data_IF_518088301295
#
_entry.id   IF_518088301295
#
_cell.length_a   1.000
_cell.length_b   1.000
_cell.length_c   1.000
_cell.angle_alpha   90.00
_cell.angle_beta   90.00
_cell.angle_gamma   90.00
#
_symmetry.space_group_name_H-M   'P 1'
#
loop_
_entity.id
_entity.type
_entity.pdbx_description
1 polymer ?
#
# COMPACT_ATOMS: atom_id res chain seq x y z
N UNK A 1 -11.67 -99.44 9.36
CA UNK A 1 -10.79 -98.19 9.24
C UNK A 1 -10.74 -96.88 8.47
N UNK A 2 -10.93 -95.84 8.75
CA UNK A 2 -11.09 -95.12 7.88
C UNK A 2 -11.17 -93.87 8.27
N UNK A 3 -10.52 -92.84 9.41
CA UNK A 3 -11.23 -91.61 9.45
C UNK A 3 -10.73 -90.82 8.85
N UNK A 4 -11.16 -90.06 8.08
CA UNK A 4 -10.89 -88.92 7.05
C UNK A 4 -10.82 -87.30 7.00
N UNK A 5 -9.72 -86.98 6.76
CA UNK A 5 -8.77 -85.55 7.00
C UNK A 5 -10.42 -84.52 6.67
N UNK A 6 -11.46 -83.86 7.15
CA UNK A 6 -11.86 -83.15 6.44
C UNK A 6 -12.25 -81.55 7.46
N UNK A 7 -11.40 -81.29 7.83
CA UNK A 7 -10.91 -80.30 8.71
C UNK A 7 -9.95 -78.61 7.55
N UNK A 8 -9.15 -79.40 6.53
CA UNK A 8 -8.55 -78.26 6.00
C UNK A 8 -8.49 -77.04 5.06
N UNK A 9 -10.01 -77.36 4.15
CA UNK A 9 -10.19 -76.63 3.52
C UNK A 9 -11.02 -74.85 3.97
N UNK A 10 -11.60 -75.06 5.02
CA UNK A 10 -12.93 -73.90 5.43
C UNK A 10 -12.01 -72.85 6.44
N UNK A 11 -10.43 -73.49 6.90
CA UNK A 11 -9.52 -72.73 7.83
C UNK A 11 -8.66 -71.90 6.82
N UNK A 12 -8.03 -72.75 5.53
CA UNK A 12 -7.28 -71.93 4.60
C UNK A 12 -7.88 -71.15 3.86
N UNK A 13 -9.42 -71.39 3.52
CA UNK A 13 -10.08 -69.91 3.36
C UNK A 13 -10.48 -68.91 4.02
N UNK A 14 -10.81 -69.20 5.16
CA UNK A 14 -10.55 -67.99 6.24
C UNK A 14 -9.63 -67.07 6.42
N UNK A 15 -8.50 -67.90 6.42
CA UNK A 15 -7.21 -67.37 6.29
C UNK A 15 -6.71 -66.74 5.23
N UNK A 16 -6.88 -67.04 4.17
CA UNK A 16 -6.36 -66.43 2.85
C UNK A 16 -7.62 -64.82 3.05
N UNK A 17 -8.36 -64.91 3.28
CA UNK A 17 -9.39 -63.73 2.98
C UNK A 17 -9.30 -62.24 4.06
N UNK A 18 -9.21 -63.04 5.56
CA UNK A 18 -8.66 -62.25 6.51
C UNK A 18 -6.87 -61.52 6.28
N UNK A 19 -5.94 -62.38 5.14
CA UNK A 19 -5.30 -61.49 5.20
C UNK A 19 -5.13 -60.66 3.76
N UNK A 20 -5.73 -60.97 3.10
CA UNK A 20 -6.79 -60.33 1.79
C UNK A 20 -7.36 -58.94 2.44
N UNK A 21 -8.34 -58.83 3.34
CA UNK A 21 -8.56 -57.99 4.18
C UNK A 21 -7.77 -57.07 4.73
N UNK A 22 -6.42 -57.51 5.56
CA UNK A 22 -5.43 -56.88 6.07
C UNK A 22 -4.39 -56.29 4.84
N UNK A 23 -4.75 -56.83 4.22
CA UNK A 23 -3.46 -56.33 2.88
C UNK A 23 -4.39 -54.78 1.93
N UNK A 24 -5.71 -55.40 2.26
CA UNK A 24 -6.54 -53.99 1.87
C UNK A 24 -6.78 -53.06 2.39
N UNK A 25 -6.74 -53.14 3.71
CA UNK A 25 -6.69 -52.12 4.87
C UNK A 25 -5.40 -51.64 4.49
N UNK A 26 -4.13 -52.25 4.99
CA UNK A 26 -2.88 -51.43 4.44
C UNK A 26 -2.85 -50.71 3.46
N UNK A 27 -3.52 -51.16 2.06
CA UNK A 27 -3.32 -50.51 0.78
C UNK A 27 -3.81 -49.05 0.99
N UNK A 28 -5.42 -49.48 1.61
CA UNK A 28 -6.07 -48.13 1.68
C UNK A 28 -5.56 -46.92 2.96
N UNK A 29 -4.66 -47.23 3.93
CA UNK A 29 -3.73 -46.68 5.25
C UNK A 29 -2.76 -45.89 4.39
N UNK A 30 -2.03 -46.97 3.12
CA UNK A 30 -0.81 -46.33 2.86
C UNK A 30 -1.27 -45.44 1.64
N UNK A 31 -2.72 -45.68 0.74
CA UNK A 31 -2.88 -44.32 -0.21
C UNK A 31 -3.25 -43.38 0.60
N UNK A 32 -3.70 -43.23 2.07
CA UNK A 32 -3.92 -42.16 2.94
C UNK A 32 -2.69 -41.55 3.50
N UNK A 33 -1.57 -41.87 3.65
CA UNK A 33 -0.53 -41.53 4.12
C UNK A 33 0.26 -41.23 3.30
N UNK A 34 -0.03 -41.18 1.64
CA UNK A 34 0.90 -40.75 0.27
C UNK A 34 0.16 -39.50 -0.23
N UNK A 35 -0.59 -38.63 0.20
CA UNK A 35 -1.13 -37.15 0.01
C UNK A 35 0.22 -36.65 0.55
N UNK A 36 0.67 -35.80 -0.57
CA UNK A 36 2.12 -35.41 -0.79
C UNK A 36 1.29 -34.20 0.20
N UNK A 37 2.39 -33.83 1.19
CA UNK A 37 1.69 -32.65 1.80
C UNK A 37 1.62 -31.68 0.98
N UNK A 38 0.70 -30.94 0.78
CA UNK A 38 0.44 -29.70 0.49
C UNK A 38 1.64 -28.47 0.30
N UNK A 39 2.67 -28.68 -0.01
CA UNK A 39 3.83 -27.58 0.19
C UNK A 39 2.90 -25.96 -0.05
N UNK A 40 3.28 -25.00 1.03
CA UNK A 40 2.84 -23.89 0.90
C UNK A 40 3.29 -23.25 -0.05
N UNK A 41 2.95 -22.40 -0.38
CA UNK A 41 3.52 -21.23 -1.63
C UNK A 41 3.93 -20.31 -1.19
N UNK A 42 3.46 -19.82 0.29
CA UNK A 42 4.41 -19.06 0.76
C UNK A 42 3.97 -18.25 2.20
N UNK A 43 4.38 -17.59 2.91
CA UNK A 43 4.24 -17.19 4.50
C UNK A 43 3.27 -15.57 4.19
N UNK A 44 3.15 -15.96 5.47
CA UNK A 44 2.52 -13.97 5.61
C UNK A 44 1.80 -14.11 6.87
N UNK A 45 1.51 -12.58 7.07
CA UNK A 45 1.37 -12.20 8.48
C UNK A 45 0.29 -11.25 8.20
N UNK A 46 -0.78 -10.94 9.13
CA UNK A 46 -1.36 -10.18 9.55
C UNK A 46 -1.16 -8.44 9.71
N UNK A 47 -1.83 -7.61 8.91
CA UNK A 47 -1.18 -6.41 8.70
C UNK A 47 -0.93 -5.80 10.22
N UNK A 48 0.14 -5.20 11.00
CA UNK A 48 0.10 -5.03 12.31
C UNK A 48 -0.86 -3.65 13.35
N UNK A 49 -1.28 -2.95 12.04
CA UNK A 49 -2.35 -2.54 12.69
C UNK A 49 -3.61 -2.66 12.83
N UNK A 50 -4.07 -3.90 11.87
CA UNK A 50 -5.10 -4.56 12.26
C UNK A 50 -6.03 -5.26 13.29
N UNK A 51 -7.10 -5.48 13.71
CA UNK A 51 -7.34 -5.95 14.80
C UNK A 51 -8.72 -6.81 14.44
N UNK A 52 -8.86 -7.83 15.12
CA UNK A 52 -10.09 -8.13 15.22
C UNK A 52 -10.24 -9.15 13.25
N UNK A 53 -9.30 -9.68 12.69
CA UNK A 53 -9.06 -10.01 11.25
C UNK A 53 -9.79 -11.04 11.02
N UNK A 54 -10.78 -11.46 10.54
CA UNK A 54 -11.96 -12.85 10.69
C UNK A 54 -10.99 -13.74 9.65
N UNK A 55 -10.63 -15.06 9.86
CA UNK A 55 -10.25 -16.07 9.32
C UNK A 55 -11.65 -16.82 9.20
N UNK A 56 -11.72 -17.24 7.81
CA UNK A 56 -13.23 -18.26 7.65
C UNK A 56 -12.80 -19.54 7.07
N UNK A 57 -13.90 -20.18 6.79
CA UNK A 57 -14.11 -21.59 6.31
C UNK A 57 -14.05 -21.36 4.79
N UNK A 58 -14.29 -20.39 3.73
CA UNK A 58 -14.32 -20.14 2.96
C UNK A 58 -14.28 -18.66 2.43
N UNK A 59 -14.00 -18.01 1.27
CA UNK A 59 -13.58 -16.56 0.97
C UNK A 59 -15.22 -16.22 1.19
N UNK A 60 -14.90 -15.07 0.95
CA UNK A 60 -16.18 -14.00 1.75
C UNK A 60 -17.25 -14.47 2.25
N UNK A 61 -17.82 -15.23 2.49
CA UNK A 61 -18.82 -16.07 3.12
C UNK A 61 -18.89 -17.20 3.70
N UNK A 62 -17.21 -17.48 3.96
CA UNK A 62 -17.41 -18.39 4.84
C UNK A 62 -17.71 -17.92 6.56
N UNK A 63 -17.96 -19.32 7.44
CA UNK A 63 -17.90 -18.84 8.64
C UNK A 63 -16.99 -18.68 9.30
N UNK A 64 -16.94 -17.74 10.48
CA UNK A 64 -15.89 -17.34 10.87
C UNK A 64 -15.25 -18.63 11.72
N UNK A 65 -13.78 -18.88 11.96
CA UNK A 65 -12.99 -20.03 12.09
C UNK A 65 -12.55 -19.27 13.27
N UNK A 66 -11.73 -18.30 13.32
CA UNK A 66 -10.93 -17.31 14.94
C UNK A 66 -10.95 -15.56 14.47
N UNK A 67 -10.91 -15.01 15.10
CA UNK A 67 -10.10 -13.63 14.96
C UNK A 67 -8.75 -13.38 15.30
N UNK A 68 -8.11 -12.76 14.52
CA UNK A 68 -6.63 -12.68 15.24
C UNK A 68 -6.49 -11.14 14.65
N UNK A 69 -5.16 -11.00 15.50
CA UNK A 69 -4.75 -9.28 15.42
C UNK A 69 -3.11 -9.37 14.56
N UNK A 70 -2.88 -8.18 14.56
CA UNK A 70 -1.51 -7.81 13.79
C UNK A 70 -0.45 -8.48 13.98
N UNK A 71 0.70 -8.57 13.22
CA UNK A 71 1.64 -9.79 13.60
C UNK A 71 1.06 -11.20 13.67
N UNK A 72 0.01 -11.51 13.34
CA UNK A 72 -0.18 -13.29 13.67
C UNK A 72 0.00 -14.10 11.87
N UNK A 73 1.22 -14.82 12.31
CA UNK A 73 1.72 -15.23 10.88
C UNK A 73 0.82 -16.79 10.56
N UNK A 74 1.00 -17.16 9.57
CA UNK A 74 0.51 -17.98 8.65
C UNK A 74 1.44 -18.34 7.70
N UNK A 75 1.18 -19.58 7.20
CA UNK A 75 1.21 -20.16 5.77
C UNK A 75 0.77 -19.86 4.99
N UNK A 76 0.13 -19.84 3.29
CA UNK A 76 -0.15 -19.72 2.31
C UNK A 76 0.08 -20.87 1.55
N UNK A 77 -1.31 -21.18 0.78
CA UNK A 77 -1.26 -22.61 0.25
C UNK A 77 -2.06 -22.09 -1.22
N UNK A 78 -3.26 -21.13 -1.22
CA UNK A 78 -3.82 -20.97 -2.38
C UNK A 78 -3.87 -19.45 -2.72
N UNK A 79 -4.10 -18.57 -3.69
CA UNK A 79 -4.63 -17.79 -4.27
C UNK A 79 -5.72 -17.70 -4.64
N UNK A 80 -7.21 -16.80 -4.19
CA UNK A 80 -8.83 -16.96 -4.53
C UNK A 80 -9.40 -15.64 -5.03
N UNK A 81 -9.29 -15.71 -6.09
CA UNK A 81 -9.62 -14.54 -6.78
C UNK A 81 -11.59 -14.59 -6.69
N UNK A 82 -11.83 -13.35 -6.29
CA UNK A 82 -13.37 -13.32 -5.88
C UNK A 82 -14.03 -12.25 -6.59
N UNK A 83 -15.07 -11.73 -6.58
CA UNK A 83 -15.89 -10.39 -7.15
C UNK A 83 -15.38 -8.95 -5.62
N UNK A 84 -14.80 -10.02 -5.05
CA UNK A 84 -14.37 -9.18 -3.36
C UNK A 84 -13.15 -8.92 -3.56
N UNK A 85 -12.53 -8.72 -4.03
CA UNK A 85 -10.99 -9.49 -4.03
C UNK A 85 -10.34 -10.16 -4.12
N UNK A 86 -9.15 -10.80 -3.66
CA UNK A 86 -8.38 -11.43 -4.09
C UNK A 86 -8.24 -11.95 -2.21
N UNK A 87 -8.09 -13.86 -2.19
CA UNK A 87 -8.12 -14.15 -1.02
C UNK A 87 -7.13 -15.32 -1.30
N UNK A 88 -6.31 -15.69 0.13
CA UNK A 88 -5.50 -16.64 0.20
C UNK A 88 -6.04 -17.77 1.01
N UNK A 89 -5.95 -18.51 0.74
CA UNK A 89 -6.44 -19.99 1.75
C UNK A 89 -4.81 -20.49 2.46
N UNK A 90 -5.19 -20.01 3.80
CA UNK A 90 -4.22 -20.14 5.01
C UNK A 90 -3.97 -21.29 5.77
N UNK A 91 -2.63 -21.69 6.34
CA UNK A 91 -2.66 -22.71 7.26
C UNK A 91 -1.76 -22.59 8.62
N UNK A 92 -2.17 -22.41 9.47
CA UNK A 92 -2.08 -21.56 11.06
C UNK A 92 -2.20 -22.11 12.29
N UNK A 93 -1.33 -22.37 13.18
CA UNK A 93 -1.98 -23.17 14.48
C UNK A 93 -1.94 -21.97 15.15
N UNK A 94 -3.49 -22.70 16.13
CA UNK A 94 -3.78 -21.46 17.76
C UNK A 94 -4.13 -22.94 18.62
N UNK A 95 -3.40 -22.22 19.61
CA UNK A 95 -3.37 -23.00 21.07
C UNK A 95 -3.07 -24.94 20.52
N UNK A 96 -2.24 -24.41 19.83
CA UNK A 96 -1.48 -25.71 19.81
C UNK A 96 -2.06 -26.79 18.66
N UNK A 97 -3.66 -26.11 18.05
CA UNK A 97 -3.99 -27.07 16.74
C UNK A 97 -3.67 -26.43 15.36
N UNK A 98 -3.34 -27.02 14.56
CA UNK A 98 -3.36 -26.80 12.77
C UNK A 98 -4.37 -26.55 12.31
N UNK A 99 -5.19 -25.75 11.79
CA UNK A 99 -5.83 -25.29 10.94
C UNK A 99 -5.85 -24.44 9.79
N UNK A 100 -7.13 -25.00 8.43
CA UNK A 100 -6.97 -24.18 7.38
C UNK A 100 -7.93 -23.13 7.74
N UNK A 101 -8.24 -22.12 6.74
CA UNK A 101 -8.95 -21.37 6.21
C UNK A 101 -8.81 -20.11 5.39
N UNK A 102 -9.30 -19.19 5.22
CA UNK A 102 -9.17 -18.00 4.38
C UNK A 102 -9.30 -16.47 5.10
N UNK A 103 -8.25 -15.80 4.39
CA UNK A 103 -8.54 -14.08 4.70
C UNK A 103 -8.06 -13.55 3.58
N UNK A 104 -8.97 -12.83 3.30
CA UNK A 104 -8.92 -11.47 2.39
C UNK A 104 -7.22 -10.95 2.47
N UNK A 105 -6.91 -10.28 1.49
CA UNK A 105 -5.29 -10.20 1.32
C UNK A 105 -4.97 -8.67 1.58
N UNK A 106 -6.46 -7.82 1.72
CA UNK A 106 -6.18 -6.60 1.76
C UNK A 106 -5.79 -5.79 3.16
N UNK A 107 -5.77 -7.50 4.37
CA UNK A 107 -5.26 -6.88 5.12
C UNK A 107 -4.19 -7.51 6.03
N UNK A 108 -3.28 -8.14 5.47
CA UNK A 108 -2.27 -9.34 5.10
C UNK A 108 -0.80 -8.94 4.29
N UNK A 109 0.14 -9.05 4.56
CA UNK A 109 1.25 -8.80 4.22
C UNK A 109 1.75 -10.41 3.78
N UNK A 110 2.15 -10.44 2.51
CA UNK A 110 3.23 -11.71 2.00
C UNK A 110 4.66 -11.70 2.43
N UNK A 111 4.88 -12.46 3.43
CA UNK A 111 6.67 -12.33 3.98
C UNK A 111 7.26 -13.00 2.71
N UNK A 112 7.15 -14.09 2.29
CA UNK A 112 8.00 -14.92 1.36
C UNK A 112 6.89 -15.44 0.42
N UNK A 113 7.54 -15.81 -0.78
CA UNK A 113 6.89 -16.82 -2.22
C UNK A 113 8.03 -17.79 -2.09
N UNK A 114 7.48 -18.91 -2.13
CA UNK A 114 7.87 -20.65 -2.45
C UNK A 114 8.35 -20.71 -3.92
N UNK A 115 7.24 -19.83 -4.84
CA UNK A 115 7.15 -20.33 -6.04
C UNK A 115 8.07 -19.30 -6.88
N UNK A 116 8.62 -18.43 -6.00
CA UNK A 116 9.65 -17.32 -7.03
C UNK A 116 10.29 -17.51 -7.54
N UNK A 117 10.78 -17.80 -8.75
CA UNK A 117 12.01 -17.81 -9.43
C UNK A 117 13.04 -16.66 -9.70
N UNK A 118 13.63 -16.89 -9.13
CA UNK A 118 15.42 -16.08 -9.38
C UNK A 118 15.08 -15.34 -10.82
N UNK A 119 14.98 -14.35 -11.07
CA UNK A 119 15.50 -13.33 -11.97
C UNK A 119 16.91 -12.99 -11.51
N UNK A 120 17.84 -13.38 -12.39
CA UNK A 120 19.26 -12.72 -12.40
C UNK A 120 19.12 -11.68 -12.89
N UNK A 121 18.98 -11.15 -13.99
CA UNK A 121 19.28 -9.63 -13.88
C UNK A 121 18.35 -8.58 -13.04
N UNK A 122 17.43 -9.18 -12.53
CA UNK A 122 16.81 -8.16 -11.13
C UNK A 122 17.89 -8.60 -10.10
N UNK A 123 18.49 -9.64 -9.93
CA UNK A 123 19.33 -9.71 -8.81
C UNK A 123 20.35 -8.96 -8.51
N UNK A 124 21.00 -9.15 -10.35
CA UNK A 124 21.82 -7.66 -10.24
C UNK A 124 21.73 -6.35 -10.34
N UNK A 125 20.45 -6.35 -10.84
CA UNK A 125 19.98 -4.60 -10.69
C UNK A 125 19.28 -4.36 -8.99
N UNK A 126 19.52 -5.23 -8.57
CA UNK A 126 19.04 -4.74 -7.21
C UNK A 126 20.55 -4.89 -5.99
N UNK A 127 21.07 -5.65 -6.31
CA UNK A 127 22.73 -5.40 -6.17
C UNK A 127 23.53 -4.14 -6.62
N UNK A 128 23.21 -3.76 -7.90
CA UNK A 128 23.72 -2.34 -8.27
C UNK A 128 23.09 -1.10 -7.74
N UNK A 129 21.73 -1.33 -7.15
CA UNK A 129 21.50 -0.44 -6.39
C UNK A 129 21.28 -0.48 -5.27
N UNK A 130 22.38 -1.43 -4.37
CA UNK A 130 22.82 -1.42 -2.84
C UNK A 130 21.39 -2.04 -1.96
N UNK A 131 20.85 -2.16 -2.54
CA UNK A 131 19.60 -3.02 -1.20
C UNK A 131 19.90 -3.56 -0.56
N UNK A 132 20.20 -3.86 0.87
CA UNK A 132 20.28 -4.67 1.93
C UNK A 132 19.56 -5.57 1.79
N UNK A 133 20.21 -6.64 1.84
CA UNK A 133 19.61 -8.19 1.85
C UNK A 133 17.79 -8.50 2.56
N UNK A 134 17.71 -7.68 3.57
CA UNK A 134 16.60 -8.07 3.91
C UNK A 134 15.38 -7.05 3.78
N UNK A 135 15.83 -6.63 2.17
CA UNK A 135 14.71 -5.86 1.66
C UNK A 135 14.37 -6.45 0.14
N UNK A 136 15.13 -7.35 -0.18
CA UNK A 136 14.85 -8.28 -1.34
C UNK A 136 14.36 -8.99 -1.56
N UNK A 137 13.70 -9.92 -0.51
CA UNK A 137 12.31 -10.67 -0.37
C UNK A 137 10.80 -10.39 -0.99
N UNK A 138 11.33 -8.86 -0.28
CA UNK A 138 9.47 -8.08 -0.96
C UNK A 138 9.52 -7.65 -2.10
N UNK A 139 10.59 -7.04 -3.04
CA UNK A 139 11.47 -6.29 -3.50
C UNK A 139 11.27 -7.60 -5.13
N UNK A 140 11.56 -9.11 -4.67
CA UNK A 140 11.03 -10.15 -5.55
C UNK A 140 10.07 -10.30 -6.12
N UNK A 141 9.25 -10.45 -5.05
CA UNK A 141 7.64 -10.84 -5.38
C UNK A 141 6.83 -9.33 -5.80
N UNK A 142 7.02 -8.17 -5.78
CA UNK A 142 6.83 -7.09 -6.19
C UNK A 142 7.10 -6.78 -7.78
N UNK A 143 8.37 -7.43 -8.38
CA UNK A 143 8.73 -7.64 -9.58
C UNK A 143 8.39 -8.70 -10.21
N UNK A 144 8.34 -9.66 -9.86
CA UNK A 144 7.47 -11.10 -10.14
C UNK A 144 6.32 -10.50 -10.57
N UNK A 145 5.33 -9.97 -9.62
CA UNK A 145 4.02 -9.73 -10.34
C UNK A 145 3.48 -8.54 -10.86
N UNK A 146 4.99 -7.20 -10.82
CA UNK A 146 4.68 -6.25 -11.79
C UNK A 146 6.44 -5.67 -12.20
N UNK A 147 6.53 -6.73 -13.52
CA UNK A 147 8.10 -6.82 -13.92
C UNK A 147 8.31 -5.24 -14.46
N UNK A 148 7.55 -4.33 -14.94
CA UNK A 148 7.82 -2.99 -15.43
C UNK A 148 8.12 -2.00 -14.00
N UNK A 149 7.90 -2.53 -12.79
CA UNK A 149 7.86 -1.54 -11.87
C UNK A 149 9.81 -1.38 -11.37
N UNK A 150 10.01 -0.23 -11.24
CA UNK A 150 11.34 0.31 -10.81
C UNK A 150 11.63 0.62 -9.87
N UNK A 151 12.86 -0.04 -8.86
CA UNK A 151 12.54 0.16 -7.16
C UNK A 151 14.58 1.02 -7.61
N UNK A 152 14.14 2.01 -7.08
CA UNK A 152 15.63 2.61 -6.84
C UNK A 152 15.72 2.95 -5.15
N UNK A 153 17.02 1.91 -4.53
CA UNK A 153 17.47 2.51 -3.31
C UNK A 153 18.22 3.77 -3.23
N UNK A 154 17.33 4.58 -2.15
CA UNK A 154 17.60 5.99 -2.04
C UNK A 154 18.24 6.03 -0.55
N UNK A 155 19.71 6.12 -0.61
CA UNK A 155 20.29 6.00 0.60
C UNK A 155 21.11 7.65 1.00
N UNK A 156 20.03 8.38 1.84
CA UNK A 156 20.12 9.53 2.09
C UNK A 156 21.55 10.15 3.59
N UNK A 157 22.07 8.61 3.86
CA UNK A 157 23.12 9.03 4.49
C UNK A 157 22.71 9.27 6.36
N UNK A 158 21.44 8.53 6.20
CA UNK A 158 20.72 9.19 7.94
C UNK A 158 20.84 8.08 8.91
N UNK A 159 21.20 8.42 9.88
CA UNK A 159 21.97 7.38 10.98
C UNK A 159 20.00 6.87 11.41
N UNK A 160 20.27 5.76 11.41
CA UNK A 160 18.15 4.89 11.78
C UNK A 160 18.29 5.88 12.87
N UNK A 161 19.34 5.52 14.24
CA UNK A 161 18.75 6.07 15.96
C UNK A 161 18.16 7.35 15.41
N UNK A 162 19.48 8.17 14.81
CA UNK A 162 18.94 9.76 14.48
C UNK A 162 17.51 10.38 14.39
N UNK A 163 17.01 9.17 12.94
CA UNK A 163 15.64 9.34 12.79
C UNK A 163 14.58 8.97 13.96
N UNK A 164 14.97 7.92 14.58
CA UNK A 164 14.02 7.12 15.60
C UNK A 164 13.76 8.33 16.59
N UNK A 165 14.64 9.03 17.34
CA UNK A 165 14.82 9.28 17.99
C UNK A 165 13.92 11.61 17.85
N UNK A 166 14.21 11.49 16.63
CA UNK A 166 13.77 12.48 15.91
C UNK A 166 12.13 12.63 15.82
N UNK A 167 11.75 11.50 15.31
CA UNK A 167 10.39 10.52 15.58
C UNK A 167 9.85 10.63 16.57
N UNK A 168 10.39 10.30 17.93
CA UNK A 168 9.45 9.63 18.86
C UNK A 168 9.85 11.61 19.38
N UNK A 169 10.29 12.44 19.07
CA UNK A 169 9.93 13.61 20.06
C UNK A 169 8.20 13.43 20.00
N UNK A 170 7.89 14.14 21.80
CA UNK A 170 6.40 14.05 21.78
C UNK A 170 5.79 15.67 20.86
N UNK A 171 4.68 15.15 19.84
CA UNK A 171 3.71 15.79 19.37
C UNK A 171 4.05 15.69 17.82
N UNK A 172 5.51 14.87 17.89
CA UNK A 172 5.67 14.81 15.91
C UNK A 172 4.92 13.27 15.47
N UNK A 173 5.33 12.15 16.37
CA UNK A 173 4.44 10.97 15.58
C UNK A 173 3.16 10.76 16.52
N UNK A 174 1.93 11.02 16.12
CA UNK A 174 0.46 10.81 16.53
C UNK A 174 0.09 9.55 15.94
N UNK A 175 -0.73 8.73 17.16
CA UNK A 175 -1.80 7.79 16.88
C UNK A 175 -3.31 8.39 17.14
N UNK A 176 -4.35 7.45 16.88
CA UNK A 176 -5.36 7.76 17.50
C UNK A 176 -5.81 7.44 19.00
N UNK A 177 -6.55 7.95 19.61
CA UNK A 177 -6.67 7.51 20.98
C UNK A 177 -7.63 6.15 21.24
N UNK A 178 -8.07 5.99 20.05
CA UNK A 178 -8.77 4.81 20.16
C UNK A 178 -8.12 3.33 19.21
N UNK A 179 -6.80 3.82 19.67
CA UNK A 179 -5.80 2.64 18.51
C UNK A 179 -5.38 1.91 19.84
N UNK A 180 -5.26 0.95 19.91
CA UNK A 180 -4.84 -0.17 20.70
C UNK A 180 -4.05 0.52 21.78
N UNK A 181 -3.81 -0.29 22.88
CA UNK A 181 -2.88 0.44 24.12
C UNK A 181 -1.28 0.23 23.75
N UNK A 182 -0.89 -0.46 23.00
CA UNK A 182 0.13 -0.74 22.26
C UNK A 182 1.20 -0.10 21.49
N UNK A 183 0.37 0.78 20.74
CA UNK A 183 0.74 1.87 20.02
C UNK A 183 0.37 3.53 20.48
N UNK A 184 -0.21 3.41 21.63
CA UNK A 184 0.17 4.79 22.31
C UNK A 184 1.48 4.86 23.70
N UNK A 185 1.97 5.71 23.53
CA UNK A 185 3.11 6.20 24.65
C UNK A 185 2.74 6.41 26.15
N UNK A 186 3.52 5.83 26.99
CA UNK A 186 2.94 5.90 28.19
C UNK A 186 4.47 6.40 29.00
N UNK A 187 4.95 7.29 27.89
CA UNK A 187 6.43 7.90 28.35
C UNK A 187 5.71 9.46 29.04
N UNK A 188 6.30 9.81 30.08
CA UNK A 188 6.18 11.23 30.88
C UNK A 188 5.92 11.99 30.10
N UNK A 189 4.48 12.58 30.41
CA UNK A 189 3.85 13.90 29.33
C UNK A 189 2.91 13.29 28.67
N UNK A 190 2.78 12.08 28.35
CA UNK A 190 1.93 11.22 27.48
C UNK A 190 0.63 10.39 27.99
N UNK A 191 0.64 10.24 28.86
CA UNK A 191 -0.34 9.10 29.96
C UNK A 191 -0.65 9.86 31.23
N UNK A 192 -1.30 10.26 32.00
CA UNK A 192 -1.45 10.20 33.08
C UNK A 192 -1.98 8.80 34.01
N UNK A 193 -0.78 8.79 34.74
CA UNK A 193 -1.03 7.32 35.42
C UNK A 193 -2.40 7.29 36.53
N UNK A 194 -2.68 8.75 37.48
CA UNK A 194 -3.79 8.68 38.61
C UNK A 194 -4.75 8.68 37.84
N UNK A 195 -5.26 9.25 36.53
CA UNK A 195 -6.21 9.13 36.05
C UNK A 195 -6.86 7.88 34.84
N UNK A 196 -5.29 7.59 34.50
CA UNK A 196 -5.52 6.07 33.55
C UNK A 196 -5.84 6.84 32.26
N UNK A 197 -5.47 7.96 31.80
CA UNK A 197 -5.68 8.84 30.41
C UNK A 197 -4.55 9.42 29.73
N UNK A 198 -4.47 9.03 28.29
CA UNK A 198 -3.49 9.39 27.48
C UNK A 198 -3.66 11.12 27.43
N UNK A 199 -2.68 11.63 26.92
CA UNK A 199 -2.30 13.30 26.90
C UNK A 199 -3.06 13.48 25.78
N UNK A 200 -3.98 14.15 25.47
CA UNK A 200 -4.33 14.72 24.05
C UNK A 200 -3.23 15.08 23.52
N UNK A 201 -2.77 15.44 22.13
CA UNK A 201 -1.79 16.67 21.68
C UNK A 201 -2.08 17.09 21.03
N UNK A 202 -2.89 16.92 20.15
CA UNK A 202 -4.07 17.41 18.95
C UNK A 202 -5.62 17.38 18.91
N UNK A 203 -5.82 18.09 18.52
CA UNK A 203 -7.46 18.28 18.34
C UNK A 203 -8.22 16.86 17.68
N UNK A 204 -9.00 16.49 17.91
CA UNK A 204 -9.84 15.04 17.51
C UNK A 204 -9.18 13.34 18.24
N UNK A 205 -8.70 13.67 19.29
CA UNK A 205 -8.32 12.83 20.67
C UNK A 205 -7.13 12.16 19.76
N UNK A 206 -6.15 12.77 19.27
CA UNK A 206 -4.87 12.42 19.19
C UNK A 206 -3.53 12.18 19.80
N UNK A 207 -3.25 11.37 20.02
CA UNK A 207 -2.27 10.98 21.31
C UNK A 207 -1.04 10.43 20.70
N UNK A 208 0.49 11.05 21.62
CA UNK A 208 1.46 10.40 21.04
C UNK A 208 1.55 8.67 20.72
N UNK A 209 2.33 8.62 19.64
CA UNK A 209 2.55 7.16 18.78
C UNK A 209 3.46 6.62 20.03
N UNK A 210 3.34 4.99 20.39
CA UNK A 210 4.53 4.62 20.80
C UNK A 210 5.82 4.29 20.28
N UNK A 211 6.93 4.00 20.51
CA UNK A 211 8.49 4.05 20.40
C UNK A 211 8.17 3.14 19.05
N UNK A 212 7.66 1.94 19.39
CA UNK A 212 7.35 0.80 18.73
C UNK A 212 6.81 0.95 17.44
N UNK A 213 5.79 1.49 17.42
CA UNK A 213 4.48 1.81 16.44
C UNK A 213 5.65 2.97 15.14
N UNK A 214 6.19 3.99 16.16
CA UNK A 214 7.07 5.07 15.23
C UNK A 214 8.26 3.90 14.40
N UNK A 215 8.94 3.28 15.08
CA UNK A 215 9.65 2.09 14.17
C UNK A 215 9.60 1.80 12.95
N UNK A 216 8.26 1.10 13.66
CA UNK A 216 7.51 0.15 12.64
C UNK A 216 7.40 1.06 11.16
N UNK A 217 6.63 2.39 11.03
CA UNK A 217 5.88 3.27 10.30
C UNK A 217 7.24 3.76 9.59
N UNK A 218 8.34 3.63 10.64
CA UNK A 218 9.80 4.29 9.82
C UNK A 218 10.40 2.87 8.88
N UNK A 219 10.09 1.66 9.11
CA UNK A 219 11.09 0.60 8.48
C UNK A 219 10.16 0.38 7.54
N UNK A 220 10.84 0.81 6.15
CA UNK A 220 10.34 0.53 4.48
C UNK A 220 9.88 -0.69 4.83
N UNK A 221 10.75 -1.99 5.44
CA UNK A 221 10.59 -3.59 4.63
C UNK A 221 9.19 -3.86 5.10
N UNK A 222 8.56 -3.28 6.30
CA UNK A 222 7.16 -3.21 6.72
C UNK A 222 5.73 -2.93 5.16
N UNK A 223 6.83 -1.97 4.14
CA UNK A 223 5.78 -1.56 3.38
C UNK A 223 6.09 -2.30 1.85
N UNK A 224 6.82 -2.92 1.99
CA UNK A 224 7.30 -3.62 0.40
C UNK A 224 6.29 -4.69 -0.24
N UNK A 225 5.28 -4.53 -0.67
CA UNK A 225 3.88 -5.21 -0.56
C UNK A 225 2.88 -4.21 -1.84
N UNK A 226 2.00 -4.71 -2.47
CA UNK A 226 1.82 -4.42 -3.69
C UNK A 226 0.65 -2.78 -3.51
N UNK A 227 -0.01 -2.94 -2.17
CA UNK A 227 -0.59 -1.78 -1.27
C UNK A 227 -0.32 -0.44 -0.72
N UNK A 228 1.07 -0.93 -0.24
CA UNK A 228 1.74 0.07 0.37
C UNK A 228 2.79 0.58 -0.35
N UNK A 229 3.42 0.21 -1.06
CA UNK A 229 4.66 0.54 -1.80
C UNK A 229 4.62 2.11 -2.78
N UNK A 230 3.13 2.39 -2.76
CA UNK A 230 2.61 3.60 -3.00
C UNK A 230 3.30 4.64 -2.20
N UNK A 231 3.58 4.49 -1.45
CA UNK A 231 4.09 5.39 -0.40
C UNK A 231 5.38 5.63 -0.69
N UNK A 232 6.10 5.07 -1.48
CA UNK A 232 7.57 5.49 -1.86
C UNK A 232 7.47 5.93 -3.75
N UNK A 233 6.13 6.10 -4.36
CA UNK A 233 6.70 6.48 -5.48
C UNK A 233 6.57 7.78 -5.56
N UNK A 234 7.77 7.53 -6.60
CA UNK A 234 8.07 9.03 -6.92
C UNK A 234 7.47 10.43 -7.72
N UNK A 235 7.40 10.83 -6.73
CA UNK A 235 6.36 12.00 -6.83
C UNK A 235 6.85 13.22 -8.16
N UNK A 236 8.21 13.25 -8.47
CA UNK A 236 9.17 13.87 -9.12
C UNK A 236 8.84 13.96 -10.22
N UNK A 237 9.14 14.55 -11.60
CA UNK A 237 8.54 14.54 -12.99
C UNK A 237 9.96 13.50 -13.55
N UNK A 238 10.13 12.72 -14.05
CA UNK A 238 11.08 11.90 -14.87
C UNK A 238 11.09 11.54 -16.24
N UNK A 239 11.40 12.71 -17.37
CA UNK A 239 11.10 12.29 -18.72
C UNK A 239 11.65 10.71 -18.78
N UNK A 240 12.55 10.23 -17.92
CA UNK A 240 12.94 9.01 -19.11
C UNK A 240 11.96 7.70 -18.53
N UNK A 241 11.02 7.75 -18.01
CA UNK A 241 9.98 6.80 -17.76
C UNK A 241 8.71 7.22 -17.75
N UNK A 242 8.33 8.57 -17.64
CA UNK A 242 6.97 9.29 -17.45
C UNK A 242 6.36 9.88 -18.80
N UNK A 243 5.85 8.84 -19.41
CA UNK A 243 5.93 9.21 -21.17
C UNK A 243 4.30 9.37 -21.61
N UNK A 244 4.22 9.80 -22.73
CA UNK A 244 2.76 9.63 -23.63
C UNK A 244 1.95 8.37 -22.84
N UNK A 245 2.62 7.08 -23.69
CA UNK A 245 2.06 5.79 -23.46
C UNK A 245 1.41 5.46 -21.98
N UNK A 246 2.25 5.55 -20.90
CA UNK A 246 1.81 5.91 -19.56
C UNK A 246 0.45 6.34 -19.10
N UNK A 247 0.72 7.73 -19.94
CA UNK A 247 -0.65 8.68 -19.16
C UNK A 247 -1.67 8.20 -20.38
N UNK A 248 -1.88 7.63 -21.46
CA UNK A 248 -2.86 7.19 -22.32
C UNK A 248 -3.46 6.28 -21.31
N UNK A 249 -2.56 5.06 -20.77
CA UNK A 249 -2.96 4.14 -20.10
C UNK A 249 -3.54 4.95 -18.81
N UNK A 250 -3.52 5.73 -18.06
CA UNK A 250 -3.91 6.09 -17.07
C UNK A 250 -5.28 7.21 -17.24
N UNK A 251 -5.54 7.54 -18.37
CA UNK A 251 -6.68 7.92 -18.50
C UNK A 251 -7.54 7.79 -19.48
N UNK A 252 -6.97 6.67 -19.93
CA UNK A 252 -8.18 5.71 -20.64
C UNK A 252 -9.59 4.93 -19.81
N UNK A 253 -10.55 5.26 -20.74
CA UNK A 253 -11.96 5.55 -20.41
C UNK A 253 -12.48 6.46 -19.04
N UNK A 254 -11.25 7.68 -18.92
CA UNK A 254 -11.66 8.84 -18.06
C UNK A 254 -12.30 10.14 -18.86
N UNK A 255 -13.25 11.32 -18.77
CA UNK A 255 -12.79 12.30 -19.08
C UNK A 255 -11.71 13.14 -19.85
N UNK A 256 -10.69 12.47 -19.27
CA UNK A 256 -8.94 12.74 -19.68
C UNK A 256 -8.62 12.36 -21.20
N UNK A 257 -9.00 11.19 -21.65
CA UNK A 257 -9.03 10.21 -22.82
C UNK A 257 -8.91 11.12 -24.11
N UNK A 258 -10.51 11.93 -24.19
CA UNK A 258 -10.71 12.11 -25.25
C UNK A 258 -10.84 13.57 -25.41
N UNK A 259 -9.64 14.28 -25.66
CA UNK A 259 -9.76 15.73 -25.35
C UNK A 259 -10.16 16.69 -26.16
N UNK A 260 -11.55 16.91 -26.45
CA UNK A 260 -11.69 17.65 -27.15
C UNK A 260 -12.25 19.19 -26.82
N UNK A 261 -11.44 19.70 -25.25
CA UNK A 261 -11.55 20.50 -24.35
C UNK A 261 -10.75 21.48 -24.91
N UNK A 262 -11.25 22.42 -24.68
CA UNK A 262 -10.11 23.67 -25.36
C UNK A 262 -8.98 23.87 -24.05
N UNK A 263 -7.95 23.45 -24.00
CA UNK A 263 -6.88 23.57 -23.29
C UNK A 263 -5.82 23.96 -24.13
N UNK A 264 -5.72 25.55 -24.03
CA UNK A 264 -5.10 26.09 -24.78
C UNK A 264 -4.52 27.13 -24.04
N UNK A 265 -2.95 27.02 -23.87
CA UNK A 265 -1.90 27.72 -23.36
C UNK A 265 -0.67 28.09 -24.42
N UNK A 266 -0.38 29.86 -23.81
CA UNK A 266 0.82 30.49 -24.76
C UNK A 266 0.44 30.32 -26.20
N UNK A 267 -0.75 30.26 -26.57
CA UNK A 267 -1.41 29.95 -27.91
C UNK A 267 -1.22 28.81 -28.85
N UNK A 268 -0.80 28.01 -27.82
CA UNK A 268 -1.09 26.14 -28.51
C UNK A 268 -1.98 25.92 -27.38
N UNK A 269 -2.73 24.28 -28.63
CA UNK A 269 -3.66 24.10 -27.87
C UNK A 269 -2.58 22.77 -27.85
N UNK A 270 -3.62 22.26 -26.27
CA UNK A 270 -2.67 20.96 -26.24
C UNK A 270 -4.25 19.97 -25.91
N UNK A 271 -3.33 18.49 -25.65
CA UNK A 271 -4.60 17.00 -25.08
C UNK A 271 -4.34 17.43 -23.77
N UNK A 272 -5.31 16.08 -22.87
CA UNK A 272 -5.06 16.36 -21.36
C UNK A 272 -3.50 15.46 -21.30
N UNK A 273 -3.68 14.53 -22.26
CA UNK A 273 -1.96 13.84 -22.15
C UNK A 273 -0.79 14.78 -22.44
N UNK A 274 -0.74 15.51 -23.22
CA UNK A 274 0.22 16.68 -23.62
C UNK A 274 0.11 17.85 -22.26
N UNK A 275 -0.71 18.13 -22.35
CA UNK A 275 -1.10 19.13 -21.20
C UNK A 275 -0.49 18.81 -19.95
N UNK A 276 -0.63 17.43 -19.47
CA UNK A 276 -0.47 16.52 -17.99
C UNK A 276 1.37 16.81 -18.25
N UNK A 277 1.75 16.23 -19.82
CA UNK A 277 3.66 15.98 -19.51
C UNK A 277 3.92 17.76 -19.51
N UNK A 278 3.30 19.08 -20.21
CA UNK A 278 4.00 20.63 -19.83
C UNK A 278 3.75 20.31 -18.34
N UNK A 279 2.38 19.74 -17.56
CA UNK A 279 2.29 20.54 -16.26
C UNK A 279 3.80 20.04 -15.65
N UNK A 280 3.91 18.72 -15.86
CA UNK A 280 4.98 17.87 -14.99
C UNK A 280 6.03 18.62 -15.06
N UNK A 281 6.82 18.95 -16.31
CA UNK A 281 7.94 19.48 -16.89
C UNK A 281 8.02 20.90 -16.30
N UNK A 282 6.93 21.67 -16.02
CA UNK A 282 6.85 23.06 -15.97
C UNK A 282 6.74 23.02 -13.85
N UNK A 283 6.27 22.10 -13.52
CA UNK A 283 6.13 21.80 -12.20
C UNK A 283 7.41 21.19 -11.13
N UNK A 284 7.75 20.46 -12.22
CA UNK A 284 8.73 18.92 -11.22
C UNK A 284 8.18 17.88 -11.12
N UNK A 285 6.23 17.96 -11.15
CA UNK A 285 5.75 16.89 -10.32
C UNK A 285 5.86 15.63 -11.46
N UNK A 286 5.43 14.58 -10.97
CA UNK A 286 5.16 13.29 -12.03
C UNK A 286 3.93 13.39 -12.54
N UNK A 287 3.43 13.49 -13.71
CA UNK A 287 2.11 13.65 -14.62
C UNK A 287 1.53 12.63 -14.66
N UNK A 288 1.80 11.39 -13.81
CA UNK A 288 1.11 10.18 -13.38
C UNK A 288 0.36 10.56 -11.85
N UNK A 289 1.02 11.29 -11.33
CA UNK A 289 0.49 11.43 -9.78
C UNK A 289 -0.32 12.55 -10.15
N UNK A 290 -0.22 13.96 -10.61
CA UNK A 290 -1.00 14.62 -11.38
C UNK A 290 -1.96 14.32 -12.16
N UNK A 291 -2.04 13.31 -12.96
CA UNK A 291 -3.44 12.94 -13.93
C UNK A 291 -3.92 11.69 -12.29
N UNK A 292 -3.75 10.96 -11.61
CA UNK A 292 -4.08 10.15 -10.60
C UNK A 292 -5.07 11.40 -9.67
N UNK A 293 -4.36 12.29 -8.94
CA UNK A 293 -5.04 13.86 -8.51
C UNK A 293 -6.06 14.27 -8.69
N UNK A 294 -6.27 14.32 -10.25
CA UNK A 294 -7.50 15.02 -10.94
C UNK A 294 -7.81 14.22 -11.23
N UNK A 295 -8.28 13.19 -11.01
CA UNK A 295 -8.99 12.06 -10.83
C UNK A 295 -9.57 11.64 -9.92
N UNK A 296 -9.09 11.79 -8.80
CA UNK A 296 -9.38 11.76 -7.01
C UNK A 296 -10.41 12.97 -6.77
N UNK A 297 -9.98 14.19 -7.31
CA UNK A 297 -10.72 15.10 -7.16
C UNK A 297 -12.02 15.40 -8.26
N UNK A 298 -12.00 14.92 -9.20
CA UNK A 298 -13.20 15.13 -9.97
C UNK A 298 -14.15 14.13 -10.62
N UNK A 299 -13.70 13.14 -10.19
CA UNK A 299 -14.44 11.60 -10.47
C UNK A 299 -13.39 11.25 -12.25
N UNK A 300 -13.79 10.08 -12.28
CA UNK A 300 -13.66 9.98 -13.93
C UNK A 300 -14.05 10.21 -14.87
N UNK A 301 -15.50 11.03 -14.89
CA UNK A 301 -16.71 11.53 -15.87
C UNK A 301 -16.34 13.00 -15.91
N UNK A 302 -15.38 13.48 -14.99
CA UNK A 302 -15.21 15.14 -14.94
C UNK A 302 -16.33 15.90 -14.59
N UNK A 303 -17.55 15.42 -14.43
CA UNK A 303 -18.33 16.55 -13.88
C UNK A 303 -18.14 17.19 -12.82
N UNK A 304 -17.70 17.73 -12.28
CA UNK A 304 -16.70 18.31 -11.12
C UNK A 304 -17.26 19.56 -11.36
N UNK A 305 -17.89 20.92 -10.59
CA UNK A 305 -18.54 21.97 -10.45
C UNK A 305 -17.07 22.60 -10.82
N UNK A 306 -15.47 22.47 -9.89
CA UNK A 306 -14.37 23.31 -9.92
C UNK A 306 -13.86 23.23 -11.12
N UNK A 307 -14.42 22.21 -11.97
CA UNK A 307 -13.48 22.48 -13.60
C UNK A 307 -14.53 22.87 -14.50
N UNK A 308 -15.74 22.66 -14.51
CA UNK A 308 -16.80 23.68 -15.12
C UNK A 308 -16.82 24.78 -15.92
N UNK A 309 -16.30 25.71 -15.25
CA UNK A 309 -16.11 27.08 -15.47
C UNK A 309 -17.25 28.03 -15.70
N UNK A 310 -18.40 27.34 -15.12
CA UNK A 310 -19.92 27.39 -14.90
C UNK A 310 -20.20 27.78 -13.68
N UNK A 311 -19.45 27.53 -12.80
CA UNK A 311 -20.25 28.34 -11.14
C UNK A 311 -20.63 29.03 -11.36
N UNK A 312 -22.09 29.28 -10.92
CA UNK A 312 -22.77 30.34 -10.73
C UNK A 312 -22.46 31.25 -9.49
N UNK A 313 -22.50 32.72 -9.88
CA UNK A 313 -22.05 33.97 -9.00
C UNK A 313 -20.57 34.36 -9.38
N UNK A 314 -19.63 34.95 -8.42
CA UNK A 314 -18.25 35.50 -9.36
C UNK A 314 -16.96 34.75 -9.18
N UNK A 315 -17.37 33.41 -9.90
CA UNK A 315 -16.41 32.79 -9.85
C UNK A 315 -16.44 31.85 -11.51
N UNK A 316 -17.32 32.68 -12.38
CA UNK A 316 -17.42 32.19 -13.88
C UNK A 316 -16.22 32.08 -14.81
N UNK A 317 -16.00 31.17 -15.00
CA UNK A 317 -14.43 31.27 -16.05
C UNK A 317 -13.77 30.89 -15.08
N UNK A 318 -13.55 30.57 -13.85
CA UNK A 318 -12.09 29.87 -13.08
C UNK A 318 -12.70 28.15 -13.40
N UNK A 319 -11.53 27.49 -12.72
CA UNK A 319 -10.81 26.41 -12.89
C UNK A 319 -10.37 25.69 -11.80
N UNK A 320 -10.61 24.91 -10.92
CA UNK A 320 -9.77 24.36 -9.66
C UNK A 320 -9.78 22.97 -10.05
N UNK A 321 -8.50 21.99 -10.29
CA UNK A 321 -8.54 21.16 -11.01
C UNK A 321 -8.33 19.93 -9.49
N UNK A 322 -7.42 20.74 -8.56
CA UNK A 322 -6.81 19.84 -7.98
C UNK A 322 -7.62 20.30 -6.36
N UNK A 323 -8.79 20.93 -6.50
CA UNK A 323 -9.46 21.60 -5.56
C UNK A 323 -8.91 22.42 -4.33
N UNK A 324 -7.35 22.83 -4.48
CA UNK A 324 -6.64 23.72 -3.60
C UNK A 324 -7.18 24.85 -2.94
N UNK A 325 -7.50 24.71 -1.96
CA UNK A 325 -8.47 25.63 -1.14
C UNK A 325 -9.56 25.33 -0.81
N UNK A 326 -10.38 24.18 -1.41
CA UNK A 326 -11.67 24.04 -1.29
C UNK A 326 -12.15 23.19 -0.29
N UNK A 327 -12.71 24.06 0.89
CA UNK A 327 -12.76 23.71 2.45
C UNK A 327 -14.24 24.95 2.41
N UNK A 328 -15.15 24.46 3.11
CA UNK A 328 -16.52 24.64 3.38
C UNK A 328 -15.98 25.84 4.85
N UNK A 329 -16.36 27.08 4.59
CA UNK A 329 -15.92 28.45 5.37
C UNK A 329 -16.56 29.98 5.05
N UNK A 330 -16.95 30.60 6.20
CA UNK A 330 -17.22 31.94 5.94
C UNK A 330 -18.78 32.23 5.35
N UNK A 331 -18.83 31.02 5.04
CA UNK A 331 -20.57 30.83 4.24
C UNK A 331 -20.37 30.70 2.78
N UNK A 332 -19.48 30.04 2.53
CA UNK A 332 -19.14 29.57 1.31
C UNK A 332 -19.12 27.81 1.26
N UNK A 333 -19.80 27.52 -0.29
CA UNK A 333 -19.31 25.74 -0.15
C UNK A 333 -17.78 25.75 -0.16
N UNK A 334 -17.09 24.46 -0.20
CA UNK A 334 -15.78 24.22 -0.43
C UNK A 334 -15.48 24.40 -1.79
N UNK A 335 -16.36 24.19 -3.15
CA UNK A 335 -16.17 24.44 -4.45
C UNK A 335 -15.73 26.31 -4.44
N UNK A 336 -16.43 26.84 -3.97
CA UNK A 336 -16.76 28.51 -3.76
C UNK A 336 -15.40 29.10 -3.44
N UNK A 337 -15.18 28.15 -1.75
CA UNK A 337 -13.83 29.08 -1.52
C UNK A 337 -12.94 28.26 -2.76
N UNK A 338 -12.52 26.94 -3.09
CA UNK A 338 -11.59 26.58 -3.87
C UNK A 338 -11.87 27.53 -5.66
N UNK A 339 -12.87 28.03 -6.18
CA UNK A 339 -12.87 28.54 -7.09
C UNK A 339 -12.39 29.72 -6.73
N UNK A 340 -12.58 30.65 -5.39
CA UNK A 340 -12.25 32.19 -5.05
C UNK A 340 -10.74 32.00 -5.12
N UNK A 341 -10.30 31.39 -3.86
CA UNK A 341 -8.41 31.01 -4.38
C UNK A 341 -8.04 31.04 -5.90
N UNK A 342 -8.12 30.23 -6.95
CA UNK A 342 -8.04 30.36 -8.21
C UNK A 342 -8.03 31.80 -8.98
N UNK A 343 -9.36 32.69 -8.07
CA UNK A 343 -9.60 33.92 -8.87
C UNK A 343 -8.31 34.71 -8.37
N UNK A 344 -7.80 34.50 -6.54
CA UNK A 344 -7.09 36.00 -6.57
C UNK A 344 -5.45 35.71 -7.15
N UNK A 345 -4.70 36.71 -7.77
CA UNK A 345 -3.90 37.16 -8.62
C UNK A 345 -2.31 36.12 -7.81
N UNK A 346 -1.80 35.76 -8.22
CA UNK A 346 -0.60 34.84 -7.49
C UNK A 346 0.29 34.48 -8.91
N UNK A 347 1.22 35.00 -9.59
CA UNK A 347 1.96 34.83 -10.69
C UNK A 347 2.67 33.40 -10.29
N UNK A 348 3.84 33.18 -9.27
CA UNK A 348 4.33 32.40 -8.75
C UNK A 348 3.32 30.91 -8.88
N UNK A 349 2.09 30.75 -9.15
CA UNK A 349 1.43 29.39 -9.57
C UNK A 349 0.19 29.75 -10.51
N UNK A 350 0.49 30.94 -11.41
CA UNK A 350 -0.04 31.18 -12.81
C UNK A 350 -1.64 31.56 -12.41
N UNK A 351 -2.01 31.97 -10.93
CA UNK A 351 -3.39 32.18 -10.54
C UNK A 351 -3.36 33.61 -11.20
N UNK A 352 -4.57 34.84 -11.72
CA UNK A 352 -5.52 33.64 -11.51
C UNK A 352 -5.86 32.89 -12.55
N UNK A 353 -6.51 31.13 -11.78
CA UNK A 353 -6.75 30.28 -13.21
C UNK A 353 -8.06 30.33 -14.02
N UNK A 354 -7.99 31.44 -14.74
CA UNK A 354 -9.23 31.54 -15.88
C UNK A 354 -9.04 30.80 -17.16
N UNK A 355 -7.80 29.74 -17.27
CA UNK A 355 -8.23 28.80 -18.26
C UNK A 355 -8.06 27.39 -17.66
N UNK A 356 -8.27 26.07 -18.36
CA UNK A 356 -7.93 25.00 -17.70
C UNK A 356 -6.93 24.49 -17.68
N UNK A 357 -5.92 24.90 -18.41
CA UNK A 357 -4.35 24.61 -18.49
C UNK A 357 -3.77 25.49 -17.08
N UNK A 358 -3.96 26.90 -17.27
CA UNK A 358 -3.29 27.60 -15.98
C UNK A 358 -3.85 27.29 -14.72
N UNK A 359 -4.94 26.41 -14.62
CA UNK A 359 -5.47 25.58 -13.52
C UNK A 359 -4.56 24.49 -12.92
N UNK A 360 -4.53 23.57 -14.46
CA UNK A 360 -3.21 22.35 -14.78
C UNK A 360 -1.80 22.34 -14.00
N UNK A 361 -1.41 23.75 -14.74
CA UNK A 361 -0.20 23.40 -14.79
C UNK A 361 0.29 24.60 -13.62
N UNK A 362 -0.70 25.34 -13.20
CA UNK A 362 -0.30 26.41 -11.65
C UNK A 362 -0.75 25.81 -10.62
N UNK A 363 -1.78 24.37 -10.56
CA UNK A 363 -1.89 24.14 -9.32
C UNK A 363 -0.89 22.93 -9.23
N UNK A 364 -0.36 22.05 -10.45
CA UNK A 364 0.68 21.37 -9.85
C UNK A 364 1.68 22.13 -9.90
N UNK A 365 2.34 23.22 -9.99
CA UNK A 365 3.08 24.03 -9.49
C UNK A 365 3.15 24.41 -7.74
N UNK A 366 1.69 24.73 -7.68
CA UNK A 366 1.32 24.73 -6.17
C UNK A 366 1.88 23.50 -5.15
N UNK A 367 1.23 22.19 -5.86
CA UNK A 367 1.52 20.63 -5.07
C UNK A 367 2.93 20.26 -4.83
N UNK A 368 3.59 20.64 -6.46
CA UNK A 368 5.59 20.69 -6.13
C UNK A 368 6.17 21.50 -4.95
N UNK A 369 5.70 22.94 -4.80
CA UNK A 369 6.34 24.33 -4.15
C UNK A 369 6.62 23.47 -2.67
N UNK A 370 5.99 22.98 -2.20
CA UNK A 370 5.68 22.60 -0.62
C UNK A 370 7.11 21.42 -0.10
N UNK A 371 6.67 20.47 -0.69
CA UNK A 371 7.60 18.84 -0.69
C UNK A 371 8.39 18.66 -1.74
N UNK A 372 7.79 18.07 -2.60
CA UNK A 372 8.38 17.45 -3.80
C UNK A 372 9.60 18.06 -4.20
N UNK A 373 9.50 19.57 -4.56
CA UNK A 373 10.45 19.98 -5.31
C UNK A 373 11.55 20.37 -3.90
N UNK A 374 11.09 20.43 -3.08
CA UNK A 374 12.45 20.14 -1.86
C UNK A 374 13.29 18.84 -1.27
N UNK A 375 12.93 18.13 -2.17
CA UNK A 375 13.75 16.70 -1.99
C UNK A 375 12.66 15.71 -1.26
N UNK A 376 11.44 16.25 -0.85
CA UNK A 376 10.57 14.88 -0.20
C UNK A 376 9.51 14.59 -0.93
N UNK A 377 9.81 13.58 -1.85
CA UNK A 377 9.29 13.47 -3.23
C UNK A 377 8.84 12.23 -3.30
N UNK A 378 8.87 11.45 -2.13
CA UNK A 378 7.53 10.43 -1.67
C UNK A 378 6.72 10.82 -0.43
N UNK A 379 5.48 9.77 -0.56
CA UNK A 379 4.70 10.58 1.08
C UNK A 379 4.99 10.01 1.81
N UNK A 380 6.43 9.30 2.11
CA UNK A 380 7.34 8.67 3.16
C UNK A 380 7.95 10.06 3.45
N UNK A 381 8.51 10.37 2.43
CA UNK A 381 9.97 11.70 2.63
C UNK A 381 8.68 12.90 2.92
N UNK A 382 7.63 13.42 2.56
CA UNK A 382 6.55 14.31 3.06
C UNK A 382 6.33 14.09 5.15
N UNK A 383 6.30 12.63 5.52
CA UNK A 383 6.04 12.63 6.61
C UNK A 383 6.93 12.46 7.57
N UNK A 384 8.24 11.29 7.22
CA UNK A 384 9.61 11.69 7.87
C UNK A 384 10.43 12.66 7.99
N UNK A 385 10.43 13.15 6.60
CA UNK A 385 11.90 14.62 6.47
C UNK A 385 13.13 14.24 6.61
N UNK A 386 12.92 13.41 5.89
CA UNK A 386 14.93 12.75 5.71
C UNK A 386 15.87 13.94 5.21
N UNK A 387 15.23 14.65 4.67
CA UNK A 387 15.84 15.93 4.50
C UNK A 387 16.43 16.88 5.42
N UNK A 388 16.32 16.67 6.83
CA UNK A 388 16.49 17.15 8.40
C UNK A 388 15.90 18.79 8.27
N UNK A 389 15.04 19.14 7.59
CA UNK A 389 14.50 20.80 7.53
C UNK A 389 13.41 20.68 8.41
N UNK A 390 12.97 19.54 9.16
CA UNK A 390 12.02 19.95 10.21
C UNK A 390 10.66 20.09 9.71
N UNK A 391 10.12 20.32 8.27
CA UNK A 391 9.48 19.98 7.83
C UNK A 391 8.51 18.89 7.25
N UNK A 392 7.25 18.29 8.15
CA UNK A 392 6.80 17.30 7.97
C UNK A 392 5.39 17.49 7.59
N UNK A 393 4.77 16.99 7.09
CA UNK A 393 3.37 16.91 6.15
C UNK A 393 1.89 16.90 7.66
N UNK A 394 2.49 15.78 8.19
CA UNK A 394 1.05 15.94 9.19
C UNK A 394 1.80 15.02 10.61
N UNK A 395 1.23 15.19 11.64
CA UNK A 395 1.78 14.30 12.77
C UNK A 395 1.32 13.04 12.86
N UNK A 396 0.16 12.53 12.26
CA UNK A 396 -0.65 11.16 11.98
C UNK A 396 0.99 10.15 11.36
N UNK A 397 1.32 9.35 12.86
CA UNK A 397 2.50 8.52 11.86
C UNK A 397 2.44 7.46 11.22
N UNK A 398 0.98 7.08 10.59
CA UNK A 398 0.68 6.04 9.27
C UNK A 398 -0.09 6.51 8.45
N UNK A 399 0.14 8.48 8.63
CA UNK A 399 -0.27 9.22 7.04
C UNK A 399 0.26 8.30 5.87
N UNK A 400 1.66 8.46 5.43
CA UNK A 400 1.94 7.39 4.25
C UNK A 400 1.02 6.78 3.77
N UNK A 401 1.23 5.45 4.73
CA UNK A 401 0.85 4.13 4.66
C UNK A 401 -0.98 4.49 4.40
N UNK A 402 -1.84 5.21 5.20
CA UNK A 402 -3.22 5.43 4.69
C UNK A 402 -3.73 6.28 3.39
N UNK A 403 -2.43 6.71 2.60
CA UNK A 403 -2.38 7.63 1.27
C UNK A 403 -1.97 6.91 0.39
N UNK A 404 -1.02 5.62 0.56
CA UNK A 404 -0.43 4.82 -0.29
C UNK A 404 -1.53 4.13 -0.84
N UNK A 405 -2.36 3.28 0.26
CA UNK A 405 -3.21 2.51 -0.31
C UNK A 405 -4.26 3.12 -0.96
N UNK A 406 -4.95 4.97 -0.66
CA UNK A 406 -5.52 5.55 -1.84
C UNK A 406 -5.04 5.74 -3.25
N UNK A 407 -3.55 5.86 -2.83
CA UNK A 407 -3.08 6.41 -4.45
C UNK A 407 -2.87 4.75 -5.26
N UNK A 408 -2.80 3.75 -4.19
CA UNK A 408 -2.31 2.56 -5.12
C UNK A 408 -4.29 1.88 -5.71
N UNK A 409 -5.18 2.44 -5.07
CA UNK A 409 -6.50 1.95 -5.27
C UNK A 409 -6.82 3.18 -6.60
N UNK A 410 -6.48 3.93 -6.74
CA UNK A 410 -6.62 5.11 -7.76
C UNK A 410 -5.94 4.58 -9.10
N UNK A 411 -5.01 3.87 -9.07
CA UNK A 411 -4.35 3.49 -10.51
C UNK A 411 -5.35 1.75 -10.78
N UNK A 412 -5.76 1.69 -11.50
CA UNK A 412 -6.60 0.27 -12.01
C UNK A 412 -5.55 -0.52 -12.56
N UNK A 413 -6.01 -1.62 -12.60
CA UNK A 413 -4.81 -3.07 -12.29
C UNK A 413 -4.27 -2.86 -13.95
N UNK A 414 -4.89 -2.73 -14.83
CA UNK A 414 -4.42 -2.63 -16.25
C UNK A 414 -2.69 -1.48 -16.55
N UNK A 415 -3.33 -0.61 -15.51
CA UNK A 415 -2.41 0.53 -15.10
C UNK A 415 -1.06 0.20 -14.31
N UNK A 416 -1.20 -0.46 -13.28
CA UNK A 416 -0.38 -1.27 -12.61
C UNK A 416 0.69 -2.36 -13.06
N UNK A 417 0.06 -2.75 -14.08
CA UNK A 417 0.70 -3.52 -15.15
C UNK A 417 1.42 -3.38 -16.15
N UNK A 418 1.00 -1.86 -16.77
CA UNK A 418 1.50 -1.52 -18.03
C UNK A 418 2.45 -0.15 -17.83
N UNK A 419 2.56 0.11 -16.54
CA UNK A 419 3.22 1.52 -16.38
C UNK A 419 4.44 1.36 -15.93
N UNK A 420 5.37 1.70 -15.74
CA UNK A 420 6.86 1.65 -15.31
C UNK A 420 6.63 2.69 -13.89
N UNK A 421 6.04 2.48 -12.67
CA UNK A 421 6.19 3.05 -11.55
C UNK A 421 7.84 2.94 -10.88
N UNK A 422 8.01 3.97 -10.38
CA UNK A 422 9.18 4.72 -10.31
C UNK A 422 8.99 4.88 -8.68
N UNK A 423 9.59 3.40 -7.77
CA UNK A 423 9.48 3.68 -6.09
C UNK A 423 11.43 3.96 -5.74
N UNK A 424 10.93 5.57 -4.69
CA UNK A 424 12.14 5.94 -4.27
C UNK A 424 12.07 5.38 -2.55
N UNK A 425 12.72 3.96 -2.26
CA UNK A 425 12.94 2.90 -1.44
C UNK A 425 13.94 3.84 -0.52
N UNK A 426 13.95 4.07 1.09
CA UNK A 426 15.29 4.42 1.63
C UNK A 426 15.86 3.30 2.51
N UNK A 427 16.98 2.88 1.64
CA UNK A 427 17.58 2.02 2.10
C UNK A 427 18.46 2.22 3.27
N UNK A 428 18.20 1.86 4.00
CA UNK A 428 19.04 1.87 5.75
C UNK A 428 19.59 0.62 5.83
N UNK A 429 21.19 0.97 6.84
CA UNK A 429 21.71 0.52 7.20
C UNK A 429 21.36 -0.17 8.22
N UNK A 430 20.66 -1.85 8.88
CA UNK A 430 20.22 -1.78 9.64
C UNK A 430 21.48 -2.64 10.72
N UNK A 431 22.35 -1.95 10.94
CA UNK A 431 23.57 -2.93 11.89
C UNK A 431 23.58 -3.30 13.07
N UNK A 432 22.39 -2.41 13.67
CA UNK A 432 21.87 -2.61 15.06
C UNK A 432 20.20 -3.03 15.50
N UNK A 433 19.57 -3.00 14.24
CA UNK A 433 18.31 -4.14 14.52
C UNK A 433 18.62 -5.27 14.17
N UNK A 434 18.62 -6.40 15.54
CA UNK A 434 18.33 -7.61 15.83
C UNK A 434 16.53 -7.14 15.73
N UNK A 435 15.96 -8.20 14.70
CA UNK A 435 14.22 -8.28 14.92
C UNK A 435 14.07 -8.69 16.47
N UNK A 436 13.05 -8.30 16.72
CA UNK A 436 12.50 -8.59 17.96
C UNK A 436 12.43 -9.61 18.17
N UNK A 437 13.06 -10.36 18.90
CA UNK A 437 13.52 -11.65 19.09
C UNK A 437 11.65 -12.07 20.28
N UNK A 438 11.22 -12.61 20.09
CA UNK A 438 9.92 -12.91 20.88
C UNK A 438 10.53 -12.89 22.03
N UNK A 439 9.88 -11.88 23.06
CA UNK A 439 10.59 -12.48 24.94
C UNK A 439 8.91 -12.97 25.19
N UNK A 440 9.21 -13.89 25.66
CA UNK A 440 8.30 -14.67 26.12
C UNK A 440 7.32 -13.88 27.81
#
# INVERSE_FOLDING_TARGET
MKSGYKCSAKRIAAIGVMLCMLVLTCLTVTSVLNTKAEESIGQGHVNYEVTDLRIRTSPVSGSVITKVDGGFKFDIYEEVDTSSGLWYGIGFYLNGDYYRGYVTSEYVTVDKRNDYKPDADFEEYLDSQGFPDSYKDGLRQLHAQYPNWVFVADHNGKDWSDVLENQNVIGRSLTYGSAKSSWKSVADGCYDWESGQYTQLDSGGWVQASSALVEYALDPRNFLNADNIFMFENLSFDSSLQDESGLESMVDGTFMENSSHDLTYDGRNYTYITGLLLAGQESGVSPYHLASRILQEQGNSGYGSSISGTQSGYYWGYYNYYNIGAYASGGLTAVQNGLKYASYPDSSTLRPWNTRMKSIIGGAIYLGKSYINRGQNTLYYEKFDMTGRGHQYMTNVLAPRSESVKSAQGYSDSNKNNIAFIFRIPAVSYTHLTLPTNRE
#
